data_IF_520284810382
#
_entry.id   IF_520284810382
#
_cell.length_a   1.000
_cell.length_b   1.000
_cell.length_c   1.000
_cell.angle_alpha   90.00
_cell.angle_beta   90.00
_cell.angle_gamma   90.00
#
_symmetry.space_group_name_H-M   'P 1'
#
loop_
_entity.id
_entity.type
_entity.pdbx_description
1 polymer ?
#
# COMPACT_ATOMS: atom_id res chain seq x y z
N UNK A 1 -7.57 19.94 18.81
CA UNK A 1 -6.97 18.88 19.70
C UNK A 1 -5.66 18.33 18.11
N UNK A 2 -5.28 18.84 17.48
CA UNK A 2 -4.17 18.22 16.59
C UNK A 2 -3.40 17.04 17.04
N UNK A 3 -3.84 16.20 17.26
CA UNK A 3 -3.27 14.97 17.69
C UNK A 3 -1.86 14.78 16.92
N UNK A 4 -1.26 14.26 17.71
CA UNK A 4 0.65 14.20 16.88
C UNK A 4 0.50 13.05 15.82
N UNK A 5 1.03 13.81 15.01
CA UNK A 5 1.42 12.70 13.66
C UNK A 5 1.80 10.78 14.21
N UNK A 6 0.53 9.89 14.34
CA UNK A 6 1.06 8.51 14.94
C UNK A 6 2.20 8.26 13.23
N UNK A 7 3.17 7.54 13.33
CA UNK A 7 4.25 7.28 12.38
C UNK A 7 3.45 5.82 12.29
N UNK A 8 3.12 5.69 10.38
CA UNK A 8 2.64 4.82 10.14
C UNK A 8 3.20 4.35 8.58
N UNK A 9 3.50 2.78 8.53
CA UNK A 9 4.22 2.57 7.50
C UNK A 9 2.87 1.81 6.77
N UNK A 10 2.98 2.34 5.63
CA UNK A 10 2.26 1.70 4.32
C UNK A 10 2.97 0.70 3.63
N UNK A 11 2.93 -0.86 3.69
CA UNK A 11 3.69 -1.95 2.83
C UNK A 11 2.81 -1.81 1.33
N UNK A 12 3.00 -1.65 0.13
CA UNK A 12 2.58 -2.36 -1.40
C UNK A 12 3.33 -2.99 -1.92
N UNK A 13 2.59 -3.75 -2.56
CA UNK A 13 3.43 -4.14 -4.11
C UNK A 13 3.48 -3.49 -5.14
N UNK A 14 4.59 -3.06 -5.69
CA UNK A 14 4.61 -2.26 -6.96
C UNK A 14 4.38 -2.85 -8.20
N UNK A 15 3.62 -3.01 -8.80
CA UNK A 15 3.66 -3.86 -10.32
C UNK A 15 3.51 -3.24 -11.47
N UNK A 16 3.43 -3.26 -12.42
CA UNK A 16 3.07 -2.37 -13.79
C UNK A 16 1.81 -1.23 -13.72
N UNK A 17 1.06 -0.98 -12.87
CA UNK A 17 0.08 0.23 -12.77
C UNK A 17 0.35 0.87 -11.58
N UNK A 18 1.27 2.34 -11.74
CA UNK A 18 1.41 3.23 -10.73
C UNK A 18 0.43 2.98 -10.24
N UNK A 19 -0.86 3.25 -10.47
CA UNK A 19 -2.16 4.15 -10.24
C UNK A 19 -2.93 3.30 -9.59
N UNK A 20 -2.83 2.19 -9.58
CA UNK A 20 -3.21 0.78 -8.34
C UNK A 20 -2.85 0.93 -7.20
N UNK A 21 -1.24 1.30 -6.66
CA UNK A 21 -1.03 1.66 -5.35
C UNK A 21 -1.24 3.98 -5.57
N UNK A 22 -1.27 4.72 -6.09
CA UNK A 22 -1.30 6.04 -5.71
C UNK A 22 -3.17 6.05 -5.46
N UNK A 23 -3.57 5.45 -6.03
CA UNK A 23 -5.18 5.88 -5.66
C UNK A 23 -5.69 5.21 -4.66
N UNK A 24 -5.07 4.23 -4.53
CA UNK A 24 -5.14 3.42 -3.00
C UNK A 24 -4.70 4.06 -1.29
N UNK A 25 -3.47 4.54 -1.27
CA UNK A 25 -2.96 5.71 -0.69
C UNK A 25 -3.27 6.92 -0.49
N UNK A 26 -3.96 7.79 -1.97
CA UNK A 26 -4.11 8.91 -1.69
C UNK A 26 -6.14 8.55 -1.17
N UNK A 27 -7.40 7.29 -1.72
CA UNK A 27 -7.96 7.41 -1.13
C UNK A 27 -8.34 6.96 0.58
N UNK A 28 -7.06 6.32 0.78
CA UNK A 28 -6.99 6.23 2.50
C UNK A 28 -6.50 7.13 3.00
N UNK A 29 -5.76 8.05 2.60
CA UNK A 29 -5.19 9.63 3.07
C UNK A 29 -6.79 10.42 3.20
N UNK A 30 -7.74 10.56 2.00
CA UNK A 30 -8.70 11.41 2.55
C UNK A 30 -9.59 10.07 3.40
N UNK A 31 -9.67 9.47 3.99
CA UNK A 31 -10.32 8.69 4.84
C UNK A 31 -9.41 8.48 6.33
N UNK A 32 -8.61 9.88 6.39
CA UNK A 32 -7.83 10.14 7.58
C UNK A 32 -6.65 8.88 8.01
N UNK A 33 -6.21 8.15 6.91
CA UNK A 33 -4.96 6.90 7.10
C UNK A 33 -4.00 7.53 6.07
N UNK A 34 -3.39 8.27 6.86
CA UNK A 34 -2.19 9.10 6.45
C UNK A 34 -0.68 8.10 6.98
N UNK A 35 0.16 7.57 5.77
CA UNK A 35 1.15 7.13 5.96
C UNK A 35 2.58 8.16 6.23
N UNK A 36 3.53 8.14 6.84
CA UNK A 36 4.76 8.81 6.25
C UNK A 36 6.17 8.04 6.19
N UNK A 37 6.32 6.42 5.97
CA UNK A 37 6.42 5.49 5.39
C UNK A 37 6.37 4.60 4.83
N UNK A 38 6.42 4.63 3.42
CA UNK A 38 6.22 4.15 2.60
C UNK A 38 7.47 2.64 1.95
N UNK A 39 6.93 1.68 2.21
CA UNK A 39 7.52 0.57 1.38
C UNK A 39 7.01 0.07 0.34
N UNK A 40 7.88 0.41 -1.32
CA UNK A 40 7.69 -0.52 -1.99
C UNK A 40 8.37 -1.76 -2.51
N UNK A 41 7.64 -2.38 -2.18
CA UNK A 41 8.17 -4.39 -2.71
C UNK A 41 7.89 -4.29 -4.17
N UNK A 42 9.24 -3.97 -4.77
CA UNK A 42 9.01 -4.11 -6.53
C UNK A 42 10.35 -5.78 -6.90
N UNK A 43 9.51 -6.01 -8.34
CA UNK A 43 10.94 -6.83 -8.90
C UNK A 43 11.56 -5.56 -9.49
N UNK A 44 12.90 -6.37 -9.74
CA UNK A 44 13.83 -5.52 -10.55
C UNK A 44 13.06 -5.46 -12.29
N UNK A 45 12.38 -6.02 -12.63
CA UNK A 45 12.15 -5.56 -14.10
C UNK A 45 12.12 -3.91 -14.26
N UNK A 46 12.50 -3.91 -15.73
CA UNK A 46 12.70 -2.43 -15.91
C UNK A 46 11.16 -1.63 -15.64
N UNK A 47 9.48 -1.85 -16.47
CA UNK A 47 8.44 -2.08 -16.06
C UNK A 47 7.65 -1.26 -14.94
N UNK A 48 8.29 -2.05 -13.63
CA UNK A 48 7.85 -1.90 -12.71
C UNK A 48 9.07 -0.97 -11.82
N UNK A 49 10.03 -0.36 -11.88
CA UNK A 49 11.06 0.47 -11.76
C UNK A 49 10.38 2.11 -12.07
N UNK A 50 10.29 1.61 -13.28
CA UNK A 50 9.38 3.11 -14.03
C UNK A 50 7.99 3.10 -12.91
N UNK A 51 7.05 2.37 -12.63
CA UNK A 51 6.22 2.58 -11.65
C UNK A 51 6.82 2.54 -10.50
N UNK A 52 7.79 2.02 -9.74
CA UNK A 52 8.28 2.85 -8.40
C UNK A 52 8.60 4.31 -8.53
N UNK A 53 9.43 4.60 -10.19
CA UNK A 53 9.32 6.34 -9.56
C UNK A 53 8.20 6.65 -9.95
N UNK A 54 7.17 6.85 -10.94
CA UNK A 54 5.81 7.42 -10.51
C UNK A 54 5.05 7.12 -9.67
N UNK A 55 5.13 6.19 -8.67
CA UNK A 55 4.72 5.94 -7.29
C UNK A 55 5.59 7.43 -6.76
N UNK A 56 6.88 7.02 -6.40
CA UNK A 56 7.52 7.55 -5.89
C UNK A 56 7.01 9.17 -5.93
N UNK A 57 6.72 10.15 -6.67
CA UNK A 57 6.32 11.17 -7.37
C UNK A 57 5.38 11.82 -7.13
N UNK A 58 4.32 10.55 -7.64
CA UNK A 58 2.93 11.28 -7.25
C UNK A 58 2.71 11.15 -5.41
N UNK A 59 3.42 10.69 -4.89
CA UNK A 59 3.30 10.67 -3.40
C UNK A 59 3.85 11.38 -2.56
N UNK A 60 5.21 12.03 -3.61
CA UNK A 60 5.96 12.88 -3.01
C UNK A 60 4.99 14.70 -2.52
N UNK A 61 4.21 14.68 -3.85
CA UNK A 61 3.06 15.42 -4.28
C UNK A 61 1.72 15.36 -3.48
N UNK A 62 1.23 14.28 -3.11
CA UNK A 62 0.26 14.09 -2.50
C UNK A 62 0.39 14.19 -0.38
N UNK A 63 1.02 13.30 -0.36
CA UNK A 63 1.65 12.90 1.15
C UNK A 63 1.80 14.67 1.56
N UNK A 64 2.30 15.65 1.50
CA UNK A 64 2.25 16.84 1.89
C UNK A 64 0.90 17.76 2.14
N UNK A 65 -0.08 17.46 1.28
CA UNK A 65 -1.71 17.88 1.21
C UNK A 65 -2.62 17.35 2.37
N UNK A 66 -1.70 16.36 3.09
CA UNK A 66 -2.24 15.36 4.52
C UNK A 66 -1.26 15.44 5.69
N UNK A 67 -0.30 16.46 5.42
CA UNK A 67 0.33 17.25 6.41
C UNK A 67 2.01 16.09 6.84
N UNK A 68 2.17 15.51 5.86
CA UNK A 68 3.56 14.79 5.84
C UNK A 68 4.40 15.23 5.11
N UNK A 69 5.26 16.61 5.42
CA UNK A 69 6.30 16.98 4.57
C UNK A 69 7.34 16.42 3.71
N UNK A 70 7.83 15.09 4.52
CA UNK A 70 8.55 14.37 4.39
C UNK A 70 8.70 13.10 4.32
N UNK A 71 7.97 12.23 3.75
CA UNK A 71 7.47 11.22 3.67
C UNK A 71 8.80 10.15 3.43
N UNK A 72 8.83 9.09 3.84
CA UNK A 72 10.07 8.71 3.83
C UNK A 72 9.79 6.95 2.66
N UNK A 73 10.59 6.86 1.53
CA UNK A 73 10.35 5.61 0.77
C UNK A 73 11.46 4.66 0.85
N UNK A 74 10.90 3.21 0.97
CA UNK A 74 12.35 2.64 1.21
C UNK A 74 11.59 1.39 -0.63
N UNK A 75 12.56 1.02 -1.16
CA UNK A 75 12.52 0.01 -2.26
C UNK A 75 13.05 -1.52 -1.35
N UNK A 76 12.38 -2.62 -1.43
CA UNK A 76 12.26 -3.93 -1.31
C UNK A 76 12.17 -4.64 -2.29
N UNK A 77 13.26 -5.28 -2.88
CA UNK A 77 13.15 -5.97 -3.91
C UNK A 77 12.62 -7.44 -3.57
N UNK A 78 11.49 -8.40 -4.85
CA UNK A 78 11.31 -9.03 -4.66
C UNK A 78 11.44 -9.41 -5.75
N UNK A 79 11.38 -10.87 -5.72
CA UNK A 79 11.34 -11.97 -7.24
C UNK A 79 9.81 -12.16 -7.28
N UNK A 80 9.15 -11.71 -8.14
CA UNK A 80 7.41 -12.44 -8.53
C UNK A 80 7.56 -13.44 -8.54
N UNK A 81 8.06 -14.25 -9.05
CA UNK A 81 7.99 -15.87 -9.70
C UNK A 81 8.50 -16.56 -8.32
N UNK A 82 9.25 -16.18 -7.00
CA UNK A 82 8.80 -16.98 -5.78
C UNK A 82 8.21 -16.74 -4.90
N UNK A 83 7.30 -17.68 -4.69
CA UNK A 83 6.00 -17.65 -4.08
C UNK A 83 6.55 -17.87 -2.51
N UNK A 84 7.33 -18.58 -1.87
CA UNK A 84 7.66 -18.83 -0.66
C UNK A 84 8.87 -17.48 -0.29
N UNK A 85 9.44 -16.88 -1.77
CA UNK A 85 10.65 -15.74 -1.56
C UNK A 85 9.41 -14.17 -1.41
N UNK A 86 8.64 -14.44 -1.99
CA UNK A 86 7.61 -13.20 -1.06
C UNK A 86 7.21 -13.07 0.03
N UNK A 87 6.58 -14.53 0.45
CA UNK A 87 6.19 -14.85 1.29
C UNK A 87 6.96 -14.54 2.89
N UNK A 88 8.47 -14.53 3.07
CA UNK A 88 9.31 -14.75 3.75
C UNK A 88 9.42 -12.99 3.62
N UNK A 89 9.86 -12.66 2.56
CA UNK A 89 10.28 -10.74 2.58
C UNK A 89 9.09 -10.36 3.19
N UNK A 90 7.74 -10.81 2.85
CA UNK A 90 6.63 -10.12 3.13
C UNK A 90 6.66 -10.13 4.76
N UNK A 91 7.10 -11.42 5.72
CA UNK A 91 6.79 -11.38 7.00
C UNK A 91 8.21 -10.99 7.70
N UNK A 92 9.66 -10.32 6.89
CA UNK A 92 10.30 -9.63 7.29
C UNK A 92 10.27 -7.89 7.33
N UNK A 93 9.77 -8.07 6.50
CA UNK A 93 9.47 -6.55 6.26
C UNK A 93 8.26 -5.89 7.95
N UNK A 94 7.73 -6.49 7.23
CA UNK A 94 6.29 -7.11 8.94
C UNK A 94 6.91 -6.60 10.31
N UNK A 95 7.60 -7.63 10.31
CA UNK A 95 8.20 -7.77 11.85
C UNK A 95 9.46 -6.59 12.04
N UNK A 96 9.87 -6.11 11.16
CA UNK A 96 11.25 -5.04 10.72
C UNK A 96 10.33 -3.82 11.63
N UNK A 97 9.00 -3.38 10.55
CA UNK A 97 8.50 -2.24 10.54
C UNK A 97 7.56 -2.06 12.05
N UNK A 98 7.01 -3.27 12.54
CA UNK A 98 6.47 -3.52 13.72
C UNK A 98 7.23 -2.88 14.94
N UNK A 99 8.72 -3.17 14.64
CA UNK A 99 9.66 -2.54 15.70
C UNK A 99 9.33 -0.70 16.04
N UNK A 100 9.41 -0.08 14.77
CA UNK A 100 9.33 1.37 14.23
C UNK A 100 8.17 1.93 13.98
N UNK A 101 7.03 1.77 13.72
CA UNK A 101 5.92 2.59 13.31
C UNK A 101 5.16 2.13 14.24
N UNK A 102 4.33 3.01 14.88
CA UNK A 102 2.79 2.90 15.86
C UNK A 102 1.89 1.68 15.34
N UNK A 103 1.64 2.14 13.60
CA UNK A 103 0.35 1.35 12.74
C UNK A 103 1.60 0.87 11.49
N UNK A 104 0.99 -0.18 11.31
CA UNK A 104 1.10 -0.61 10.15
C UNK A 104 -0.23 -0.75 8.65
N UNK A 105 -0.21 -0.78 7.46
CA UNK A 105 -1.17 -0.31 6.91
C UNK A 105 -0.64 -1.62 5.80
N UNK A 106 -1.25 -2.24 5.23
CA UNK A 106 -0.96 -3.18 4.21
C UNK A 106 -1.27 -3.05 2.87
N UNK A 107 -1.11 -2.58 1.51
CA UNK A 107 -2.00 -2.60 0.27
C UNK A 107 -1.57 -3.62 -0.49
N UNK A 108 -3.05 -4.35 -0.20
CA UNK A 108 -3.43 -5.81 -1.06
C UNK A 108 -3.89 -5.55 -2.93
N UNK A 109 -3.93 -4.44 -2.90
CA UNK A 109 -4.54 -3.75 -4.65
C UNK A 109 -3.65 -4.40 -5.67
N UNK A 110 -2.05 -4.30 -5.65
CA UNK A 110 -1.69 -3.97 -6.70
C UNK A 110 -0.32 -6.00 -6.54
N UNK A 111 0.23 -6.18 -7.71
CA UNK A 111 0.66 -7.20 -7.11
C UNK A 111 0.20 -8.14 -8.01
N UNK A 112 0.83 -9.81 -8.31
CA UNK A 112 -0.52 -11.11 -8.27
C UNK A 112 -0.92 -11.08 -7.37
N UNK A 113 -2.24 -12.23 -7.67
CA UNK A 113 -3.08 -12.42 -7.14
C UNK A 113 -2.52 -13.36 -5.39
N UNK A 114 -1.75 -13.88 -5.78
CA UNK A 114 -1.29 -14.30 -4.29
C UNK A 114 -0.60 -13.86 -3.62
N UNK A 115 0.17 -12.62 -4.01
CA UNK A 115 0.87 -11.76 -3.09
C UNK A 115 -0.44 -10.59 -2.26
N UNK A 116 -1.74 -10.40 -2.69
CA UNK A 116 -2.73 -10.29 -2.17
C UNK A 116 -3.33 -11.01 -0.86
N UNK A 117 -3.12 -12.28 -1.25
CA UNK A 117 -3.62 -13.55 -0.34
C UNK A 117 -2.78 -14.03 0.91
N UNK A 118 -1.28 -13.35 0.39
CA UNK A 118 -0.42 -13.32 1.30
C UNK A 118 -0.60 -12.63 2.63
N UNK A 119 -0.47 -11.19 2.11
CA UNK A 119 -0.97 -9.93 2.45
C UNK A 119 -2.07 -10.08 3.82
N UNK A 120 -3.25 -10.56 3.46
CA UNK A 120 -4.14 -10.80 3.81
C UNK A 120 -4.17 -11.50 4.99
N UNK A 121 -3.24 -12.87 4.69
CA UNK A 121 -3.05 -14.26 5.81
C UNK A 121 -2.15 -13.80 6.40
N UNK A 122 -0.96 -13.02 6.06
CA UNK A 122 0.04 -12.74 7.58
C UNK A 122 -0.85 -11.50 8.02
N UNK A 123 -1.63 -11.18 7.74
CA UNK A 123 -1.85 -9.72 8.41
C UNK A 123 -2.83 -10.26 10.15
N UNK A 124 -3.89 -11.33 9.40
CA UNK A 124 -4.79 -12.35 10.65
C UNK A 124 -4.16 -13.34 11.10
N UNK A 125 -2.55 -13.69 10.66
CA UNK A 125 -1.72 -15.03 11.48
C UNK A 125 -0.61 -14.45 12.91
N UNK A 126 -0.72 -13.10 12.44
CA UNK A 126 0.45 -12.13 13.17
C UNK A 126 0.01 -11.49 14.40
N UNK A 127 0.76 -11.24 15.36
CA UNK A 127 0.05 -10.77 16.59
C UNK A 127 0.89 -9.29 16.57
N UNK A 128 0.80 -8.56 15.12
CA UNK A 128 1.58 -7.42 14.48
C UNK A 128 0.66 -6.27 15.13
N UNK A 129 0.66 -4.86 15.00
CA UNK A 129 0.22 -4.00 15.38
C UNK A 129 -0.05 -3.59 13.69
N UNK A 130 -0.82 -4.52 13.24
CA UNK A 130 -1.25 -4.24 11.57
C UNK A 130 -2.77 -3.20 12.17
N UNK A 131 -3.29 -2.31 11.57
CA UNK A 131 -4.48 -1.06 11.88
C UNK A 131 -5.44 -1.35 10.59
N UNK A 132 -4.99 -1.88 9.31
CA UNK A 132 -5.37 -2.08 8.30
C UNK A 132 -4.97 -2.71 6.86
N UNK A 133 -5.68 -3.47 6.39
CA UNK A 133 -5.32 -3.97 5.01
C UNK A 133 -6.34 -3.57 4.04
N UNK A 134 -5.86 -2.57 3.22
CA UNK A 134 -6.46 -1.82 2.29
C UNK A 134 -6.83 -2.99 0.69
N UNK A 135 -7.73 -3.15 0.17
CA UNK A 135 -7.80 -3.55 -0.93
C UNK A 135 -8.57 -2.29 -2.16
N UNK A 136 -8.23 -1.44 -2.93
CA UNK A 136 -8.99 -0.60 -3.96
C UNK A 136 -9.94 -1.66 -5.12
N UNK A 137 -10.85 -1.65 -4.73
CA UNK A 137 -11.41 -2.58 -5.51
C UNK A 137 -12.23 -1.32 -7.03
N UNK A 138 -11.43 -1.38 -8.24
CA UNK A 138 -12.42 -1.12 -9.21
C UNK A 138 -13.31 -1.96 -10.18
N UNK A 139 -14.38 -1.09 -9.92
CA UNK A 139 -15.62 -1.72 -10.25
C UNK A 139 -15.67 -2.29 -11.95
N UNK A 140 -14.54 -1.16 -13.04
CA UNK A 140 -14.85 -1.23 -14.09
C UNK A 140 -12.70 -0.79 -14.42
N UNK A 141 -12.57 -1.70 -15.47
CA UNK A 141 -11.14 -1.40 -15.57
C UNK A 141 -10.66 0.16 -16.36
N UNK A 142 -11.86 0.69 -16.74
CA UNK A 142 -11.94 1.79 -17.49
C UNK A 142 -11.02 3.15 -17.41
N UNK A 143 -10.82 3.33 -15.18
CA UNK A 143 -10.36 4.12 -14.70
C UNK A 143 -8.94 3.76 -14.74
N UNK A 144 -8.62 2.21 -14.72
CA UNK A 144 -7.17 1.87 -13.79
C UNK A 144 -5.92 2.62 -14.38
N UNK A 145 -5.83 3.50 -15.12
CA UNK A 145 -4.88 4.17 -15.01
C UNK A 145 -4.90 5.80 -15.35
N UNK A 146 -5.84 6.12 -14.07
CA UNK A 146 -6.65 7.40 -14.22
C UNK A 146 -6.32 7.58 -12.22
N UNK A 147 -5.90 8.89 -12.32
CA UNK A 147 -5.38 9.19 -10.54
C UNK A 147 -7.13 9.44 -9.98
N UNK A 148 -7.09 8.77 -8.88
CA UNK A 148 -7.75 9.23 -8.00
C UNK A 148 -9.24 10.12 -8.28
N UNK A 149 -8.88 11.32 -8.09
CA UNK A 149 -9.54 12.05 -7.96
C UNK A 149 -10.39 12.65 -9.56
N UNK A 150 -10.16 11.77 -10.36
CA UNK A 150 -11.12 11.85 -11.52
C UNK A 150 -11.55 10.63 -11.88
N UNK A 151 -11.44 9.58 -10.95
CA UNK A 151 -12.12 8.69 -10.97
C UNK A 151 -13.58 8.46 -10.39
N UNK A 152 -14.51 8.29 -11.28
CA UNK A 152 -16.44 8.73 -10.46
C UNK A 152 -16.42 7.85 -9.30
N UNK A 153 -17.03 8.47 -8.33
CA UNK A 153 -17.26 7.63 -7.32
C UNK A 153 -17.78 6.00 -7.10
N UNK A 154 -18.99 6.09 -8.06
CA UNK A 154 -19.80 4.61 -8.35
C UNK A 154 -18.35 3.58 -8.81
N UNK A 155 -17.25 3.96 -9.32
CA UNK A 155 -16.49 2.97 -10.66
C UNK A 155 -15.51 2.05 -9.20
N UNK A 156 -15.31 2.60 -8.45
CA UNK A 156 -14.25 2.20 -7.48
C UNK A 156 -14.93 2.41 -6.03
N UNK A 157 -14.23 1.55 -5.16
CA UNK A 157 -14.65 1.37 -3.64
C UNK A 157 -13.01 1.02 -2.67
N UNK A 158 -12.74 1.25 -1.70
CA UNK A 158 -11.89 1.58 -0.73
C UNK A 158 -12.63 0.28 0.00
N UNK A 159 -11.46 -0.79 0.48
CA UNK A 159 -12.11 -1.54 1.53
C UNK A 159 -11.03 -1.95 2.15
N UNK A 160 -11.52 -2.10 3.49
CA UNK A 160 -10.63 -2.45 4.65
C UNK A 160 -11.02 -3.76 5.08
N UNK A 161 -10.36 -4.72 4.91
CA UNK A 161 -10.19 -6.58 4.58
C UNK A 161 -10.31 -6.96 5.89
N UNK A 162 -9.45 -6.27 6.82
CA UNK A 162 -9.21 -6.36 7.79
C UNK A 162 -10.71 -6.07 9.01
N UNK A 163 -11.21 -5.10 8.55
CA UNK A 163 -12.15 -4.94 9.38
C UNK A 163 -13.58 -5.02 8.62
N UNK A 164 -13.37 -6.21 7.87
CA UNK A 164 -14.45 -6.76 6.88
C UNK A 164 -14.74 -8.02 7.60
N UNK A 165 -13.92 -8.72 8.00
CA UNK A 165 -13.20 -9.87 8.44
C UNK A 165 -13.12 -10.48 9.97
N UNK A 166 -12.91 -9.06 10.67
CA UNK A 166 -13.31 -9.00 12.38
C UNK A 166 -14.64 -8.56 12.55
N UNK A 167 -15.69 -8.57 11.64
CA UNK A 167 -17.21 -8.54 12.40
C UNK A 167 -18.00 -9.52 12.52
#
# INVERSE_FOLDING_TARGET
MQSKPVHRSWITVVGWSPMAVVNTIWQACEQGVVPDRILLLASPDEKVRQSVQTVTHYLHEILPRYGVEKPKFDEVPIDENNFMGFWNTLKSVLKKESQIAQGIVIDATAGRKYMSAFAVMQSISSNLPIEHVYYNHMITQRYHDVPYPLIPRPAHQLYDLLRLFRR
#
